data_IF_228149387619
#
_entry.id   IF_228149387619
#
_cell.length_a   1.000
_cell.length_b   1.000
_cell.length_c   1.000
_cell.angle_alpha   90.00
_cell.angle_beta   90.00
_cell.angle_gamma   90.00
#
_symmetry.space_group_name_H-M   'P 1'
#
loop_
_entity.id
_entity.type
_entity.pdbx_description
1 polymer ?
#
# COMPACT_ATOMS: atom_id res chain seq x y z
N UNK A 1 -20.55 -13.84 -11.00
CA UNK A 1 -19.86 -13.77 -9.93
C UNK A 1 -20.35 -13.34 -8.97
N UNK A 2 -20.68 -14.38 -7.63
CA UNK A 2 -21.31 -13.16 -6.77
C UNK A 2 -20.38 -13.27 -5.81
N UNK A 3 -20.90 -11.91 -4.51
CA UNK A 3 -20.25 -11.58 -3.79
C UNK A 3 -20.63 -11.89 -2.78
N UNK A 4 -20.23 -12.71 -2.06
CA UNK A 4 -21.34 -13.17 -0.49
C UNK A 4 -20.07 -12.00 0.84
N UNK A 5 -21.21 -11.48 1.47
CA UNK A 5 -21.14 -10.80 2.90
C UNK A 5 -21.46 -11.05 3.78
N UNK A 6 -20.33 -12.35 4.50
CA UNK A 6 -20.53 -12.79 5.96
C UNK A 6 -20.13 -11.19 7.51
N UNK A 7 -21.46 -11.43 7.25
CA UNK A 7 -21.55 -10.32 9.35
C UNK A 7 -21.32 -11.54 10.48
N UNK A 8 -20.77 -10.79 11.21
CA UNK A 8 -21.14 -11.24 12.86
C UNK A 8 -20.76 -10.14 13.90
N UNK A 9 -21.29 -11.02 14.86
CA UNK A 9 -20.54 -10.05 16.23
C UNK A 9 -19.68 -9.71 17.07
N UNK A 10 -18.78 -10.71 16.34
CA UNK A 10 -17.60 -11.27 16.86
C UNK A 10 -16.45 -12.17 15.91
N UNK A 11 -15.46 -11.83 15.86
CA UNK A 11 -14.80 -11.80 14.78
C UNK A 11 -13.98 -13.43 14.38
N UNK A 12 -14.26 -14.31 15.95
CA UNK A 12 -14.18 -15.71 15.67
C UNK A 12 -15.03 -16.45 14.90
N UNK A 13 -16.14 -15.96 15.40
CA UNK A 13 -17.24 -16.29 14.47
C UNK A 13 -17.11 -16.51 13.14
N UNK A 14 -16.45 -15.65 12.32
CA UNK A 14 -16.50 -15.39 11.29
C UNK A 14 -14.59 -16.45 10.78
N UNK A 15 -13.60 -16.40 11.63
CA UNK A 15 -13.09 -17.17 11.76
C UNK A 15 -13.14 -18.49 11.73
N UNK A 16 -14.14 -18.77 12.19
CA UNK A 16 -14.80 -20.38 12.42
C UNK A 16 -15.23 -20.88 10.86
N UNK A 17 -16.21 -20.05 10.93
CA UNK A 17 -16.82 -20.11 8.91
C UNK A 17 -15.93 -20.24 8.04
N UNK A 18 -14.67 -19.08 7.86
CA UNK A 18 -13.31 -19.13 7.40
C UNK A 18 -13.31 -20.74 7.28
N UNK A 19 -12.76 -21.10 8.48
CA UNK A 19 -12.13 -22.50 8.32
C UNK A 19 -13.24 -23.30 7.97
N UNK A 20 -14.24 -23.53 8.07
CA UNK A 20 -15.67 -24.45 7.16
C UNK A 20 -15.34 -24.85 6.00
N UNK A 21 -15.56 -23.49 5.50
CA UNK A 21 -15.11 -22.99 4.07
C UNK A 21 -13.52 -23.67 3.55
N UNK A 22 -12.86 -23.19 4.05
CA UNK A 22 -11.38 -23.57 3.59
C UNK A 22 -10.98 -25.07 3.78
N UNK A 23 -11.91 -26.20 4.98
CA UNK A 23 -11.65 -27.50 4.86
C UNK A 23 -12.14 -28.21 3.34
N UNK A 24 -12.91 -27.39 2.63
CA UNK A 24 -13.03 -28.00 1.49
C UNK A 24 -11.77 -27.67 0.23
N UNK A 25 -10.86 -28.90 0.18
CA UNK A 25 -9.78 -28.64 -0.89
C UNK A 25 -10.43 -28.10 -2.34
N UNK A 26 -9.21 -27.34 -2.69
CA UNK A 26 -9.41 -27.26 -4.27
C UNK A 26 -8.98 -28.69 -4.94
N UNK A 27 -9.43 -28.21 -6.13
CA UNK A 27 -9.38 -29.40 -7.56
C UNK A 27 -7.79 -29.42 -7.25
N UNK A 28 -6.82 -28.30 -7.13
CA UNK A 28 -5.25 -28.67 -7.52
C UNK A 28 -4.91 -28.63 -6.27
N UNK A 29 -4.41 -30.02 -5.42
CA UNK A 29 -3.37 -30.22 -4.18
C UNK A 29 -2.59 -29.02 -4.09
N UNK A 30 -1.55 -28.38 -5.06
CA UNK A 30 -0.48 -27.00 -5.17
C UNK A 30 -0.84 -25.81 -5.26
N UNK A 31 -2.59 -25.74 -4.96
CA UNK A 31 -3.37 -24.20 -5.03
C UNK A 31 -3.01 -23.67 -4.15
N UNK A 32 -2.93 -22.67 -3.85
CA UNK A 32 -2.88 -21.91 -2.40
C UNK A 32 -4.16 -21.11 -2.12
N UNK A 33 -4.82 -21.49 -1.18
CA UNK A 33 -6.15 -20.59 -0.93
C UNK A 33 -6.09 -18.95 -1.09
N UNK A 34 -6.06 -17.99 -0.77
CA UNK A 34 -6.02 -16.64 -0.71
C UNK A 34 -6.43 -16.01 0.29
N UNK A 35 -6.16 -15.70 1.78
CA UNK A 35 -7.13 -14.58 2.60
C UNK A 35 -6.57 -13.27 2.61
N UNK A 36 -7.30 -12.27 2.45
CA UNK A 36 -6.76 -11.20 2.64
C UNK A 36 -6.97 -10.50 3.90
N UNK A 37 -5.82 -9.99 4.55
CA UNK A 37 -5.91 -9.45 6.30
C UNK A 37 -5.38 -8.01 6.08
N UNK A 38 -5.75 -7.12 6.70
CA UNK A 38 -5.00 -6.01 7.51
C UNK A 38 -4.07 -5.76 7.48
N UNK A 39 -3.81 -7.08 8.30
CA UNK A 39 -2.18 -6.29 9.55
C UNK A 39 -2.10 -7.55 9.70
N UNK A 40 -0.84 -7.49 9.88
CA UNK A 40 -0.10 -9.23 10.80
C UNK A 40 -0.30 -9.74 11.98
N UNK A 41 -0.86 -8.40 12.73
CA UNK A 41 -1.80 -9.34 14.08
C UNK A 41 -2.81 -10.62 13.62
N UNK A 42 -3.39 -9.49 12.66
CA UNK A 42 -4.70 -10.56 12.70
C UNK A 42 -4.20 -11.37 11.54
N UNK A 43 -3.40 -11.76 10.54
CA UNK A 43 -2.53 -13.05 9.62
C UNK A 43 -2.33 -13.51 10.79
N UNK A 44 -1.36 -13.48 11.61
CA UNK A 44 -1.17 -14.58 12.84
C UNK A 44 -1.93 -15.10 13.78
N UNK A 45 -2.98 -14.28 14.51
CA UNK A 45 -4.33 -14.91 14.98
C UNK A 45 -5.29 -15.81 14.49
N UNK A 46 -5.41 -14.94 12.99
CA UNK A 46 -6.56 -16.15 12.15
C UNK A 46 -5.23 -17.51 11.82
N UNK A 47 -4.13 -17.50 11.13
CA UNK A 47 -3.33 -18.70 11.36
C UNK A 47 -3.51 -19.84 11.97
N UNK A 48 -2.94 -19.14 13.24
CA UNK A 48 -2.93 -20.01 14.80
C UNK A 48 -4.73 -20.65 14.49
N UNK A 49 -5.53 -19.77 15.04
CA UNK A 49 -6.80 -20.36 14.77
C UNK A 49 -6.82 -21.42 13.79
N UNK A 50 -6.88 -21.10 12.55
CA UNK A 50 -7.67 -21.98 11.89
C UNK A 50 -6.44 -23.38 11.66
N UNK A 51 -5.35 -23.14 12.24
CA UNK A 51 -4.21 -24.65 12.56
C UNK A 51 -5.40 -25.91 13.48
N UNK A 52 -6.03 -25.07 14.35
CA UNK A 52 -6.76 -25.92 15.42
C UNK A 52 -8.01 -26.53 14.49
N UNK A 53 -8.30 -26.12 13.28
CA UNK A 53 -9.29 -26.83 12.46
C UNK A 53 -8.97 -27.49 11.11
N UNK A 54 -8.40 -26.75 10.78
CA UNK A 54 -7.50 -27.28 9.31
C UNK A 54 -7.32 -28.66 10.01
N UNK A 55 -7.06 -29.81 8.42
CA UNK A 55 -6.24 -30.88 8.80
C UNK A 55 -6.60 -32.09 9.85
N UNK A 56 -7.28 -31.54 11.11
CA UNK A 56 -8.20 -32.38 11.90
C UNK A 56 -8.57 -33.74 11.20
N UNK A 57 -7.75 -35.03 11.62
CA UNK A 57 -8.48 -35.86 11.61
C UNK A 57 -9.59 -36.13 12.03
N UNK A 58 -10.42 -37.59 11.40
CA UNK A 58 -11.78 -38.16 12.28
C UNK A 58 -11.57 -38.92 14.12
N UNK A 59 -10.12 -38.56 14.43
CA UNK A 59 -9.28 -39.28 15.02
C UNK A 59 -8.93 -38.34 16.15
N UNK A 60 -9.34 -37.02 16.02
CA UNK A 60 -8.90 -35.87 16.79
C UNK A 60 -7.46 -35.71 16.55
N UNK A 61 -6.85 -34.53 17.16
CA UNK A 61 -5.50 -34.19 16.55
C UNK A 61 -5.19 -32.85 16.30
N UNK A 62 -4.01 -32.48 16.20
CA UNK A 62 -3.56 -31.32 16.10
C UNK A 62 -3.74 -30.99 14.79
N UNK A 63 -4.16 -29.96 13.98
CA UNK A 63 -4.16 -29.46 12.68
C UNK A 63 -2.98 -28.46 12.38
N UNK A 64 -3.05 -28.16 11.05
CA UNK A 64 -2.04 -27.21 10.38
C UNK A 64 -2.53 -26.00 9.44
N UNK A 65 -2.47 -25.11 9.74
CA UNK A 65 -2.47 -24.07 8.61
C UNK A 65 -1.90 -24.00 8.00
N UNK A 66 -1.95 -24.99 6.31
CA UNK A 66 -0.97 -24.80 5.57
C UNK A 66 -1.71 -24.59 4.35
N UNK A 67 -1.25 -24.47 2.67
CA UNK A 67 -1.49 -24.02 1.80
C UNK A 67 -2.76 -22.57 1.83
N UNK A 68 -2.57 -21.80 2.25
CA UNK A 68 -3.27 -20.50 2.51
C UNK A 68 -2.38 -19.47 2.73
N UNK A 69 -2.17 -18.28 1.76
CA UNK A 69 -1.53 -17.00 1.06
C UNK A 69 -2.37 -16.27 1.50
N UNK A 70 -1.86 -15.61 2.72
CA UNK A 70 -2.29 -14.22 3.66
C UNK A 70 -1.59 -13.23 2.97
N UNK A 71 -2.27 -12.64 2.50
CA UNK A 71 -2.04 -11.52 1.66
C UNK A 71 -2.33 -9.85 2.67
N UNK A 72 -1.98 -8.54 2.30
CA UNK A 72 -2.43 -7.05 2.27
C UNK A 72 -3.74 -7.23 1.17
N UNK A 73 -4.22 -6.37 1.32
CA UNK A 73 -5.36 -5.70 0.66
C UNK A 73 -4.30 -5.15 -0.37
N UNK A 74 -3.49 -4.18 -0.07
CA UNK A 74 -2.05 -4.07 -1.86
C UNK A 74 -1.62 -4.42 -2.43
N UNK A 75 -1.05 -5.58 -1.55
CA UNK A 75 -0.42 -6.80 -1.99
C UNK A 75 -1.54 -7.31 -3.31
N UNK A 76 -2.75 -7.97 -2.92
CA UNK A 76 -3.37 -8.31 -3.90
C UNK A 76 -3.90 -7.71 -5.49
N UNK A 77 -4.37 -6.04 -4.67
CA UNK A 77 -4.26 -5.40 -5.47
C UNK A 77 -3.03 -4.74 -6.64
N UNK A 78 -1.92 -4.71 -6.28
CA UNK A 78 -0.97 -4.60 -7.12
C UNK A 78 -0.56 -5.41 -7.90
N UNK A 79 -1.03 -6.60 -7.23
CA UNK A 79 -0.50 -7.76 -8.52
C UNK A 79 -1.51 -8.29 -9.32
N UNK A 80 -2.92 -7.64 -8.77
CA UNK A 80 -4.49 -7.66 -9.77
C UNK A 80 -4.06 -6.88 -11.00
N UNK A 81 -3.62 -5.42 -10.81
CA UNK A 81 -3.20 -4.48 -12.28
C UNK A 81 -1.72 -4.54 -12.05
N UNK A 82 -1.20 -5.61 -12.08
CA UNK A 82 0.43 -5.90 -12.28
C UNK A 82 1.39 -4.87 -12.18
N UNK A 83 1.26 -3.39 -10.86
CA UNK A 83 1.93 -2.76 -9.93
C UNK A 83 2.79 -3.82 -9.26
N UNK A 84 2.89 -4.91 -9.23
CA UNK A 84 3.94 -5.21 -7.71
C UNK A 84 4.64 -5.03 -8.01
N UNK A 85 5.96 -5.75 -9.12
CA UNK A 85 7.30 -5.35 -9.63
C UNK A 85 7.62 -3.68 -9.81
N UNK A 86 6.62 -3.39 -10.85
CA UNK A 86 7.34 -1.92 -11.50
C UNK A 86 6.23 -1.25 -10.98
N UNK A 87 6.35 -0.53 -9.90
CA UNK A 87 5.36 0.93 -10.17
C UNK A 87 6.00 2.32 -9.80
N UNK A 88 5.68 2.86 -10.67
CA UNK A 88 6.75 4.26 -10.85
C UNK A 88 6.03 5.49 -10.36
N UNK A 89 4.36 5.29 -9.70
CA UNK A 89 3.88 6.17 -8.62
C UNK A 89 3.93 5.84 -7.42
N UNK A 90 5.06 5.00 -7.08
CA UNK A 90 5.44 3.99 -5.57
C UNK A 90 6.44 5.62 -5.34
N UNK A 91 6.07 5.64 -3.46
CA UNK A 91 6.76 7.17 -3.06
C UNK A 91 8.46 6.71 -3.62
N UNK A 92 8.60 5.50 -3.74
CA UNK A 92 10.28 5.70 -3.41
C UNK A 92 10.64 5.42 -5.39
N UNK A 93 10.45 5.55 -5.97
CA UNK A 93 9.87 5.47 -7.57
C UNK A 93 9.77 6.73 -8.29
N UNK A 94 8.69 7.82 -7.33
CA UNK A 94 8.33 8.61 -7.80
C UNK A 94 9.42 9.83 -7.22
N UNK A 95 10.43 9.80 -6.00
CA UNK A 95 11.25 10.31 -5.74
C UNK A 95 12.22 11.30 -6.80
N UNK A 96 12.59 10.48 -7.51
CA UNK A 96 13.56 10.67 -9.03
C UNK A 96 12.98 11.46 -10.16
N UNK A 97 12.33 11.52 -10.66
CA UNK A 97 11.44 12.11 -11.61
C UNK A 97 11.18 13.59 -10.41
N UNK A 98 10.64 13.50 -9.48
CA UNK A 98 10.48 14.61 -8.46
C UNK A 98 11.69 14.98 -8.22
N UNK A 99 12.47 14.73 -7.98
CA UNK A 99 13.93 15.44 -8.01
C UNK A 99 14.33 16.91 -8.95
N UNK A 100 14.18 15.71 -10.26
CA UNK A 100 14.29 16.49 -11.97
C UNK A 100 13.31 17.80 -12.00
N UNK A 101 11.94 17.79 -11.66
CA UNK A 101 10.88 18.91 -11.50
C UNK A 101 11.18 19.85 -10.69
N UNK A 102 11.39 19.43 -9.48
CA UNK A 102 11.59 20.40 -8.71
C UNK A 102 13.17 21.55 -9.10
N UNK A 103 14.14 20.74 -9.51
CA UNK A 103 15.54 21.62 -10.09
C UNK A 103 15.01 22.07 -11.32
N UNK A 104 13.86 21.73 -12.16
CA UNK A 104 13.47 22.86 -13.45
C UNK A 104 12.52 23.47 -12.81
N UNK A 105 12.06 23.62 -11.63
CA UNK A 105 10.58 24.68 -11.21
C UNK A 105 11.72 25.51 -10.64
N UNK A 106 12.56 25.52 -9.68
CA UNK A 106 13.46 26.32 -8.83
C UNK A 106 13.92 27.84 -8.89
N UNK A 107 13.68 28.28 -10.36
CA UNK A 107 13.79 29.69 -11.05
C UNK A 107 12.50 30.19 -10.95
N UNK A 108 11.56 29.14 -11.32
CA UNK A 108 10.12 29.96 -11.18
C UNK A 108 9.37 30.44 -10.40
N UNK A 109 8.72 32.12 -10.04
CA UNK A 109 8.42 33.02 -8.84
C UNK A 109 7.04 32.52 -7.80
N UNK A 110 6.35 30.66 -8.86
CA UNK A 110 5.62 30.16 -7.61
C UNK A 110 6.59 29.51 -6.73
N UNK A 111 7.59 29.54 -7.13
CA UNK A 111 8.62 27.98 -6.09
C UNK A 111 9.46 29.12 -5.36
N UNK A 112 9.65 29.81 -5.18
CA UNK A 112 10.29 31.26 -4.68
C UNK A 112 10.21 30.72 -2.84
N UNK A 113 9.28 30.73 -2.25
CA UNK A 113 9.68 29.76 -1.11
C UNK A 113 10.50 28.03 -1.28
N UNK A 114 10.13 27.58 -1.82
CA UNK A 114 10.52 26.47 -2.04
C UNK A 114 12.41 26.56 -2.33
N UNK A 115 12.86 27.30 -3.32
CA UNK A 115 13.70 27.44 -3.71
C UNK A 115 14.35 28.23 -2.51
N UNK A 116 14.32 29.14 -1.78
CA UNK A 116 14.81 29.27 -1.17
C UNK A 116 15.05 27.88 0.43
N UNK A 117 14.23 27.16 0.14
CA UNK A 117 14.39 26.49 1.91
C UNK A 117 15.20 25.31 1.12
N UNK A 118 15.48 25.11 -0.10
CA UNK A 118 16.55 24.19 -0.48
C UNK A 118 17.72 25.05 -1.18
N UNK A 119 17.93 26.54 -0.71
CA UNK A 119 19.01 27.19 -0.82
C UNK A 119 19.80 27.50 -2.28
N UNK A 120 18.58 27.68 -3.05
CA UNK A 120 18.61 27.50 -4.44
C UNK A 120 19.22 29.37 -4.54
N UNK A 121 20.25 29.74 -5.41
CA UNK A 121 20.68 30.86 -5.48
C UNK A 121 21.63 31.34 -3.79
N UNK A 122 21.71 30.33 -3.09
CA UNK A 122 22.41 30.66 -1.96
C UNK A 122 23.98 30.17 -2.15
N UNK A 123 25.06 30.89 -2.36
CA UNK A 123 26.65 30.37 -2.10
C UNK A 123 27.40 30.25 -0.87
N UNK A 124 28.15 29.64 -0.50
CA UNK A 124 29.24 28.81 0.72
C UNK A 124 28.77 28.07 1.15
N UNK A 125 28.68 27.57 2.52
CA UNK A 125 28.36 26.44 3.40
C UNK A 125 26.83 26.30 3.56
N UNK A 126 26.67 27.95 3.77
CA UNK A 126 24.66 27.34 4.67
C UNK A 126 24.20 26.85 3.15
N UNK A 127 24.07 27.77 1.76
CA UNK A 127 23.91 26.85 0.34
C UNK A 127 24.32 25.64 0.21
N UNK A 128 25.24 24.86 0.52
CA UNK A 128 25.37 23.72 0.29
C UNK A 128 24.82 22.70 1.23
N UNK A 129 24.72 23.28 2.61
CA UNK A 129 23.82 22.51 3.79
C UNK A 129 22.15 22.59 3.13
N UNK A 130 22.07 23.81 3.00
CA UNK A 130 20.46 23.70 2.32
C UNK A 130 20.34 22.96 0.89
N UNK A 131 20.72 22.57 0.47
CA UNK A 131 21.04 21.96 -1.11
C UNK A 131 20.36 20.23 -0.27
N UNK A 132 20.89 19.75 0.43
CA UNK A 132 21.13 18.45 1.00
C UNK A 132 19.61 17.82 1.48
N UNK A 133 18.68 19.33 1.92
CA UNK A 133 17.52 18.94 2.10
C UNK A 133 16.46 18.66 0.78
N UNK A 134 16.85 18.67 -1.09
CA UNK A 134 16.33 18.54 -1.63
C UNK A 134 15.73 16.97 -1.79
N UNK A 135 16.42 15.86 -1.35
CA UNK A 135 16.06 14.58 -1.35
C UNK A 135 14.59 14.65 -0.56
N UNK A 136 14.73 15.17 0.98
CA UNK A 136 14.13 14.72 1.96
C UNK A 136 12.72 15.53 1.40
N UNK A 137 12.78 16.68 0.98
CA UNK A 137 11.69 17.82 0.34
C UNK A 137 11.01 16.52 -0.86
N UNK A 138 11.34 15.91 -1.97
CA UNK A 138 11.10 15.40 -2.97
C UNK A 138 10.25 14.13 -2.21
N UNK A 139 10.96 13.15 -0.85
CA UNK A 139 10.65 12.29 -0.69
C UNK A 139 8.94 12.53 -0.10
N UNK A 140 9.53 13.72 0.74
CA UNK A 140 7.35 14.39 1.35
C UNK A 140 6.78 14.35 -0.25
N UNK A 141 7.16 15.12 -0.59
CA UNK A 141 6.62 15.05 -2.14
C UNK A 141 5.89 13.80 -2.51
N UNK A 142 6.93 13.19 -2.77
CA UNK A 142 6.15 11.51 -3.16
C UNK A 142 5.25 11.27 -2.22
N UNK A 143 5.56 10.65 -0.95
CA UNK A 143 4.44 10.52 0.20
C UNK A 143 3.13 11.47 0.11
N UNK A 144 2.78 12.47 -0.17
CA UNK A 144 2.15 13.56 -0.20
C UNK A 144 1.14 13.17 -1.28
N UNK A 145 1.57 12.89 -2.30
CA UNK A 145 1.06 12.35 -3.71
C UNK A 145 0.32 10.72 -3.62
N UNK A 146 1.16 9.89 -3.11
CA UNK A 146 0.82 8.88 -2.97
C UNK A 146 -0.14 8.26 -1.95
N UNK A 147 -0.14 9.80 -0.87
CA UNK A 147 -1.70 9.94 0.26
C UNK A 147 -2.67 10.31 -0.57
N UNK A 148 -2.42 11.33 -1.35
CA UNK A 148 -3.52 11.74 -2.48
C UNK A 148 -4.71 11.20 -3.61
N UNK A 149 -2.97 10.44 -4.00
CA UNK A 149 -4.04 9.05 -4.91
C UNK A 149 -4.98 8.33 -4.32
N UNK A 150 -5.02 8.17 -3.01
CA UNK A 150 -5.80 6.72 -2.23
C UNK A 150 -7.28 7.74 -1.67
N UNK A 151 -6.59 9.10 -1.05
CA UNK A 151 -7.33 9.55 -0.13
C UNK A 151 -8.35 10.47 -1.11
N UNK A 152 -7.80 11.28 -1.92
CA UNK A 152 -8.06 12.18 -3.10
C UNK A 152 -8.11 12.20 -4.50
N UNK A 153 -8.38 11.11 -4.54
CA UNK A 153 -7.81 10.36 -6.17
C UNK A 153 -8.56 11.93 -7.09
N UNK A 154 -9.67 12.53 -6.80
CA UNK A 154 -10.44 13.29 -7.79
C UNK A 154 -9.37 14.70 -7.64
N UNK A 155 -8.70 14.84 -6.99
CA UNK A 155 -7.65 15.80 -6.61
C UNK A 155 -6.21 15.93 -7.49
N UNK A 156 -5.50 14.84 -7.72
CA UNK A 156 -4.74 14.35 -8.45
C UNK A 156 -4.89 14.19 -9.94
N UNK A 157 -6.40 13.63 -10.31
CA UNK A 157 -7.08 13.64 -11.63
C UNK A 157 -7.10 15.41 -12.15
N UNK A 158 -7.88 15.86 -11.44
CA UNK A 158 -7.79 17.66 -11.98
C UNK A 158 -6.16 18.05 -11.81
N UNK A 159 -5.66 18.34 -11.27
CA UNK A 159 -4.03 18.30 -11.82
C UNK A 159 -3.80 17.88 -12.40
N UNK A 160 -3.83 16.33 -13.06
CA UNK A 160 -2.87 16.51 -14.12
C UNK A 160 -3.67 17.11 -15.33
N UNK A 161 -4.78 17.10 -15.43
CA UNK A 161 -5.90 17.33 -16.34
C UNK A 161 -5.37 19.79 -17.00
N UNK A 162 -4.10 19.86 -15.73
CA UNK A 162 -4.09 21.01 -15.56
C UNK A 162 -5.21 22.15 -14.84
N UNK A 163 -6.58 21.41 -14.35
CA UNK A 163 -7.75 21.90 -13.58
C UNK A 163 -7.03 22.77 -12.41
N UNK A 164 -7.21 23.78 -11.85
CA UNK A 164 -6.99 24.36 -10.37
C UNK A 164 -7.66 23.73 -9.74
N UNK A 165 -8.24 23.08 -8.12
CA UNK A 165 -8.92 22.98 -7.49
C UNK A 165 -9.20 24.58 -6.31
N UNK A 166 -10.44 25.03 -6.26
CA UNK A 166 -9.87 26.41 -5.32
C UNK A 166 -10.45 25.33 -4.02
N UNK A 167 -9.64 25.34 -2.80
CA UNK A 167 -9.60 24.78 -1.99
C UNK A 167 -10.79 25.75 -1.30
N UNK A 168 -12.14 25.17 -0.64
CA UNK A 168 -13.45 25.41 0.04
C UNK A 168 -13.16 25.71 1.83
#
# INVERSE_FOLDING_TARGET
MALHLHRATRTDHLADELGALLAKPLADPFADEVVVVPAKGVERWLSQRLSHRLGVGRRGGDGICAGVDFRSPWSLFSEVVGTRDEDPWAPDALVWPLLRVLDDSLDEPWAAPLARHVGHGVEGEEGDLRRGRRYAVAQRLARLFASYAVQRPALVAEWSAGRRIEGR
#
